data_IF_918575903545
#
_entry.id   IF_918575903545
#
_cell.length_a   1.000
_cell.length_b   1.000
_cell.length_c   1.000
_cell.angle_alpha   90.00
_cell.angle_beta   90.00
_cell.angle_gamma   90.00
#
_symmetry.space_group_name_H-M   'P 1'
#
loop_
_entity.id
_entity.type
_entity.pdbx_description
1 polymer ?
#
# COMPACT_ATOMS: atom_id res chain seq x y z
N UNK A 1 -20.04 7.16 27.30
CA UNK A 1 -18.76 7.09 26.05
C UNK A 1 -19.57 8.11 25.02
N UNK A 2 -20.76 8.51 25.12
CA UNK A 2 -21.25 10.10 23.76
C UNK A 2 -20.41 11.42 23.74
N UNK A 3 -19.82 11.70 25.11
CA UNK A 3 -18.86 13.09 24.72
C UNK A 3 -17.76 12.90 24.37
N UNK A 4 -17.47 11.91 24.06
CA UNK A 4 -15.76 12.27 23.44
C UNK A 4 -16.12 12.15 22.05
N UNK A 5 -17.10 11.92 21.12
CA UNK A 5 -17.49 11.75 19.79
C UNK A 5 -17.54 12.94 19.71
N UNK A 6 -18.61 13.61 20.15
CA UNK A 6 -19.20 14.90 20.08
C UNK A 6 -18.09 16.11 20.30
N UNK A 7 -17.35 15.58 20.84
CA UNK A 7 -16.42 16.51 21.43
C UNK A 7 -15.60 16.70 20.24
N UNK A 8 -14.77 15.90 19.49
CA UNK A 8 -13.94 15.78 17.93
C UNK A 8 -14.45 16.19 17.72
N UNK A 9 -16.13 15.76 17.33
CA UNK A 9 -16.77 16.42 16.05
C UNK A 9 -17.05 18.37 16.29
N UNK A 10 -17.17 18.51 17.56
CA UNK A 10 -16.96 20.21 17.56
C UNK A 10 -16.18 20.54 17.59
N UNK A 11 -14.43 20.16 17.33
CA UNK A 11 -13.12 20.43 17.69
C UNK A 11 -12.94 20.34 15.76
N UNK A 12 -13.89 19.33 14.96
CA UNK A 12 -13.60 19.43 13.55
C UNK A 12 -14.52 20.35 12.95
N UNK A 13 -15.05 20.74 12.91
CA UNK A 13 -16.34 21.62 12.81
C UNK A 13 -15.66 23.20 12.97
N UNK A 14 -14.78 23.50 14.35
CA UNK A 14 -14.29 24.60 14.31
C UNK A 14 -13.26 24.69 13.64
N UNK A 15 -13.22 23.80 12.49
CA UNK A 15 -11.91 24.12 11.74
C UNK A 15 -10.47 23.89 12.33
N UNK A 16 -10.48 22.73 13.10
CA UNK A 16 -8.90 22.46 13.79
C UNK A 16 -8.13 21.40 12.64
N UNK A 17 -8.37 21.06 11.94
CA UNK A 17 -7.49 19.89 11.07
C UNK A 17 -6.08 20.78 10.21
N UNK A 18 -6.74 22.30 9.62
CA UNK A 18 -6.02 22.75 8.64
C UNK A 18 -4.86 23.69 9.97
N UNK A 19 -5.74 23.46 10.92
CA UNK A 19 -4.52 24.71 11.66
C UNK A 19 -3.58 23.45 12.62
N UNK A 20 -4.09 22.40 12.86
CA UNK A 20 -2.93 21.14 12.92
C UNK A 20 -2.11 21.06 11.87
N UNK A 21 -2.27 21.08 10.83
CA UNK A 21 -2.05 20.89 9.57
C UNK A 21 -0.58 21.86 9.04
N UNK A 22 -0.39 23.16 9.99
CA UNK A 22 0.34 23.98 9.76
C UNK A 22 1.49 23.50 10.44
N UNK A 23 0.82 23.52 12.20
CA UNK A 23 1.87 23.15 13.25
C UNK A 23 2.67 21.34 13.01
N UNK A 24 2.14 20.78 12.00
CA UNK A 24 3.25 18.96 11.71
C UNK A 24 4.98 19.83 11.14
N UNK A 25 4.91 21.12 10.31
CA UNK A 25 6.32 21.65 10.25
C UNK A 25 6.35 22.34 11.15
N UNK A 26 6.39 22.80 12.17
CA UNK A 26 6.74 23.35 13.62
C UNK A 26 8.91 23.18 14.22
N UNK A 27 9.42 23.98 14.08
CA UNK A 27 10.44 23.29 14.33
C UNK A 27 10.69 22.61 15.55
N UNK A 28 9.83 23.15 16.47
CA UNK A 28 9.83 22.49 17.67
C UNK A 28 8.82 21.13 17.38
N UNK A 29 10.28 19.91 17.67
CA UNK A 29 9.80 18.65 17.22
C UNK A 29 8.37 18.06 18.38
N UNK A 30 8.30 18.85 19.92
CA UNK A 30 6.83 18.68 20.43
C UNK A 30 5.56 19.35 20.27
N UNK A 31 5.97 20.24 19.25
CA UNK A 31 4.22 20.68 18.70
C UNK A 31 4.35 20.03 17.89
N UNK A 32 4.97 19.40 16.53
CA UNK A 32 4.91 18.76 15.35
C UNK A 32 4.30 17.52 15.44
N UNK A 33 4.72 16.46 16.98
CA UNK A 33 4.67 15.33 17.14
C UNK A 33 3.19 15.49 17.95
N UNK A 34 3.19 16.74 19.15
CA UNK A 34 1.57 16.88 19.46
C UNK A 34 0.19 16.98 18.23
N UNK A 35 1.11 17.76 17.45
CA UNK A 35 0.37 18.10 16.01
C UNK A 35 -0.50 16.85 15.11
N UNK A 36 0.66 16.22 15.34
CA UNK A 36 0.34 14.71 14.21
C UNK A 36 -0.56 14.22 15.02
N UNK A 37 -0.50 13.70 16.60
CA UNK A 37 -0.58 13.24 17.90
C UNK A 37 -2.50 13.41 17.85
N UNK A 38 -2.82 14.76 17.47
CA UNK A 38 -4.53 15.43 17.29
C UNK A 38 -4.85 15.14 16.12
N UNK A 39 -4.47 15.00 15.08
CA UNK A 39 -4.62 14.61 13.60
C UNK A 39 -5.29 13.00 13.61
N UNK A 40 -4.10 12.38 14.47
CA UNK A 40 -4.17 10.97 14.38
C UNK A 40 -5.98 10.66 15.48
N UNK A 41 -5.99 11.05 16.57
CA UNK A 41 -7.06 11.13 17.57
C UNK A 41 -8.58 11.50 16.35
N UNK A 42 -8.56 12.66 15.68
CA UNK A 42 -9.42 13.30 15.21
C UNK A 42 -9.76 11.83 14.18
N UNK A 43 -8.49 11.87 12.99
CA UNK A 43 -9.14 10.78 12.17
C UNK A 43 -9.44 9.40 12.15
N UNK A 44 -9.38 8.80 13.62
CA UNK A 44 -10.43 8.13 13.99
C UNK A 44 -11.35 8.08 13.45
N UNK A 45 -12.40 9.43 13.62
CA UNK A 45 -14.04 9.55 13.25
C UNK A 45 -13.85 9.65 11.15
N UNK A 46 -15.18 9.54 11.26
CA UNK A 46 -15.41 9.45 9.88
C UNK A 46 -15.21 11.29 9.21
N UNK A 47 -15.84 11.74 10.13
CA UNK A 47 -15.31 13.47 9.88
C UNK A 47 -14.46 14.39 9.92
N UNK A 48 -13.50 13.30 10.70
CA UNK A 48 -11.79 13.32 10.66
C UNK A 48 -11.70 12.97 9.48
N UNK A 49 -11.40 11.73 9.22
CA UNK A 49 -11.00 11.66 7.51
C UNK A 49 -11.54 12.37 6.95
N UNK A 50 -12.50 12.77 6.34
CA UNK A 50 -12.51 13.72 5.51
C UNK A 50 -12.20 15.45 5.51
N UNK A 51 -12.52 15.30 6.85
CA UNK A 51 -12.09 16.75 6.66
C UNK A 51 -10.33 16.74 6.83
N UNK A 52 -9.62 15.85 7.03
CA UNK A 52 -8.24 15.58 6.48
C UNK A 52 -8.03 15.50 4.84
N UNK A 53 -9.05 15.12 4.22
CA UNK A 53 -9.07 14.61 3.14
C UNK A 53 -9.74 16.33 1.86
N UNK A 54 -10.33 16.92 2.85
CA UNK A 54 -10.53 18.13 2.53
C UNK A 54 -9.47 19.17 2.53
N UNK A 55 -8.70 19.13 3.70
CA UNK A 55 -7.73 20.42 3.93
C UNK A 55 -6.12 19.50 2.82
N UNK A 56 -6.19 20.62 1.71
CA UNK A 56 -5.44 19.74 0.57
C UNK A 56 -3.71 19.86 1.06
N UNK A 57 -3.58 20.22 2.23
CA UNK A 57 -1.72 20.23 2.66
C UNK A 57 -1.89 18.81 4.05
N UNK A 58 -2.87 18.92 4.64
CA UNK A 58 -2.65 17.55 5.19
C UNK A 58 -2.07 16.17 4.66
N UNK A 59 -2.33 15.47 3.98
CA UNK A 59 -1.86 14.05 3.34
C UNK A 59 -0.60 14.36 2.60
N UNK A 60 -0.15 15.45 1.86
CA UNK A 60 0.94 16.00 1.42
C UNK A 60 2.27 15.79 2.46
N UNK A 61 1.62 16.71 3.73
CA UNK A 61 2.38 16.89 4.81
C UNK A 61 3.00 15.79 5.34
N UNK A 62 1.94 15.04 6.06
CA UNK A 62 2.11 13.46 6.41
C UNK A 62 2.55 12.76 5.57
N UNK A 63 2.58 12.60 3.96
CA UNK A 63 3.46 11.64 3.49
C UNK A 63 5.18 12.11 3.78
N UNK A 64 5.42 13.24 3.16
CA UNK A 64 6.63 14.12 3.46
C UNK A 64 7.35 13.35 4.71
N UNK A 65 6.55 13.50 6.23
CA UNK A 65 6.73 13.15 7.43
C UNK A 65 7.38 12.12 7.03
N UNK A 66 6.42 11.25 7.56
CA UNK A 66 7.04 9.43 7.28
C UNK A 66 7.91 9.18 6.14
N UNK A 67 8.01 9.97 4.89
CA UNK A 67 9.16 9.96 3.94
C UNK A 67 10.57 9.99 4.81
N UNK A 68 10.70 11.69 5.36
CA UNK A 68 12.15 12.22 5.81
C UNK A 68 12.29 12.02 7.58
N UNK A 69 11.45 11.48 8.00
CA UNK A 69 11.53 10.97 9.47
C UNK A 69 12.08 9.81 10.10
N UNK A 70 12.99 9.72 11.13
CA UNK A 70 13.11 8.11 11.44
C UNK A 70 11.99 7.61 11.88
N UNK A 71 12.54 6.51 12.00
CA UNK A 71 11.28 5.12 12.32
C UNK A 71 11.11 5.58 13.47
N UNK A 72 11.78 5.55 14.50
CA UNK A 72 11.80 5.85 16.09
C UNK A 72 11.04 7.12 16.41
N UNK A 73 10.71 8.10 15.29
CA UNK A 73 10.36 8.97 16.05
C UNK A 73 8.54 9.42 16.39
N UNK A 74 8.28 9.91 17.33
CA UNK A 74 6.77 10.17 17.54
C UNK A 74 6.40 10.57 16.53
N UNK A 75 6.84 11.31 15.60
CA UNK A 75 6.39 12.18 15.06
C UNK A 75 5.76 11.47 13.48
N UNK A 76 6.78 10.80 13.18
CA UNK A 76 6.53 9.63 12.39
C UNK A 76 5.61 8.40 12.60
N UNK A 77 5.58 8.29 13.69
CA UNK A 77 4.62 6.77 14.37
C UNK A 77 3.16 7.46 13.92
N UNK A 78 3.17 8.55 14.55
CA UNK A 78 1.74 9.46 14.21
C UNK A 78 1.22 9.59 13.15
N UNK A 79 2.14 10.38 12.23
CA UNK A 79 1.63 10.38 10.88
C UNK A 79 0.94 9.29 10.00
N UNK A 80 2.21 8.07 10.14
CA UNK A 80 1.92 7.18 9.61
C UNK A 80 0.13 6.24 10.11
N UNK A 81 -0.01 6.77 11.73
CA UNK A 81 -1.18 6.11 11.84
C UNK A 81 -2.30 7.22 11.26
N UNK A 82 -2.48 8.30 11.17
CA UNK A 82 -3.24 9.26 10.64
C UNK A 82 -3.50 8.66 9.10
N UNK A 83 -2.21 8.70 8.28
CA UNK A 83 -2.16 7.73 7.05
C UNK A 83 -3.02 6.85 6.97
N UNK A 84 -2.59 5.50 8.20
CA UNK A 84 -3.94 4.59 8.16
C UNK A 84 -5.27 5.05 8.22
N UNK A 85 -5.41 5.70 8.91
CA UNK A 85 -7.22 6.16 9.74
C UNK A 85 -7.50 6.64 8.05
N UNK A 86 -6.90 7.57 7.58
CA UNK A 86 -7.38 8.32 6.38
C UNK A 86 -7.78 7.45 5.27
N UNK A 87 -6.49 6.43 4.67
CA UNK A 87 -6.61 5.89 4.03
C UNK A 87 -7.75 4.67 3.83
N UNK A 88 -8.65 4.07 4.70
CA UNK A 88 -9.80 3.86 5.14
C UNK A 88 -10.56 4.01 3.88
N UNK A 89 -10.88 5.52 3.60
CA UNK A 89 -11.32 6.12 2.64
C UNK A 89 -10.69 6.18 1.26
N UNK A 90 -11.04 4.99 0.54
CA UNK A 90 -10.76 5.15 -0.94
C UNK A 90 -10.57 6.43 -1.77
N UNK A 91 -10.65 7.33 -1.53
CA UNK A 91 -10.63 8.90 -2.00
C UNK A 91 -8.92 9.00 -1.21
N UNK A 92 -8.85 8.86 -0.39
CA UNK A 92 -7.08 9.27 0.27
C UNK A 92 -6.14 8.02 -0.48
N UNK A 93 -6.50 7.11 -1.05
CA UNK A 93 -5.65 6.14 -1.36
C UNK A 93 -4.39 6.53 -2.44
N UNK A 94 -5.68 7.23 -3.63
CA UNK A 94 -4.74 7.94 -4.56
C UNK A 94 -3.95 9.30 -4.30
N UNK A 95 -4.44 9.76 -3.55
CA UNK A 95 -3.28 10.91 -2.93
C UNK A 95 -2.45 10.52 -2.54
N UNK A 96 -2.32 9.62 -1.67
CA UNK A 96 -0.95 9.05 -0.82
C UNK A 96 -0.36 8.28 -2.27
N UNK A 97 -1.04 7.14 -2.72
CA UNK A 97 -0.28 6.73 -3.84
C UNK A 97 0.69 7.51 -4.92
N UNK A 98 -0.25 9.01 -5.07
CA UNK A 98 0.72 9.67 -5.79
C UNK A 98 1.98 10.11 -5.13
N UNK A 99 1.86 10.12 -4.00
CA UNK A 99 3.21 10.61 -3.20
C UNK A 99 4.34 9.81 -3.09
N UNK A 100 3.83 8.64 -2.13
CA UNK A 100 4.63 7.56 -2.21
C UNK A 100 4.82 6.28 -3.12
N UNK A 101 4.01 5.95 -3.98
CA UNK A 101 4.45 5.04 -4.94
C UNK A 101 6.02 4.89 -5.35
N UNK A 102 6.55 5.63 -5.38
CA UNK A 102 7.98 5.34 -5.42
C UNK A 102 8.86 5.22 -4.64
N UNK A 103 8.27 5.27 -3.46
CA UNK A 103 9.01 4.58 -2.08
C UNK A 103 8.38 3.57 -1.06
N UNK A 104 8.45 2.36 -2.22
CA UNK A 104 7.64 1.27 -2.06
C UNK A 104 7.73 0.36 -0.09
N UNK A 105 8.98 0.57 0.21
CA UNK A 105 9.18 0.24 2.12
C UNK A 105 8.70 1.12 3.00
N UNK A 106 8.45 2.09 2.56
CA UNK A 106 7.35 3.36 3.53
C UNK A 106 6.16 3.31 3.46
N UNK A 107 5.91 2.72 1.94
CA UNK A 107 4.32 2.57 1.03
C UNK A 107 3.62 1.59 2.41
N UNK A 108 4.06 0.33 2.27
CA UNK A 108 4.80 -1.12 2.73
C UNK A 108 4.33 -0.75 4.60
N UNK A 109 5.48 0.27 4.71
CA UNK A 109 5.53 -0.09 6.75
C UNK A 109 3.72 0.98 6.78
N UNK A 110 3.72 1.72 6.07
CA UNK A 110 2.40 2.99 6.23
C UNK A 110 1.39 2.40 6.84
N UNK A 111 0.72 1.54 5.25
CA UNK A 111 0.04 1.29 4.98
C UNK A 111 -0.69 -0.25 5.22
N UNK A 112 0.54 -1.08 5.32
CA UNK A 112 0.38 -2.88 5.40
C UNK A 112 -0.50 -3.12 3.68
N UNK A 113 -0.17 -4.35 3.31
CA UNK A 113 -0.33 -4.99 2.09
C UNK A 113 -1.71 -4.45 1.41
N UNK A 114 -2.82 -4.79 2.37
CA UNK A 114 -4.13 -4.50 1.58
C UNK A 114 -4.73 -3.13 1.47
N UNK A 115 -3.87 -2.28 1.81
CA UNK A 115 -4.26 -0.97 1.41
C UNK A 115 -2.74 -0.37 -0.15
N UNK A 116 -2.09 -1.22 0.13
CA UNK A 116 -0.88 -0.77 -0.72
C UNK A 116 -1.09 -1.47 -2.13
N UNK A 117 -1.93 -2.95 -2.43
CA UNK A 117 -2.70 -3.61 -2.96
C UNK A 117 -3.54 -2.62 -4.10
N UNK A 118 -4.67 -2.33 -2.99
CA UNK A 118 -5.62 -1.21 -4.06
C UNK A 118 -5.07 0.29 -4.29
N UNK A 119 -4.24 0.66 -3.92
CA UNK A 119 -3.26 1.95 -4.70
C UNK A 119 -2.37 1.37 -5.86
N UNK A 120 -1.91 0.10 -5.58
CA UNK A 120 -1.86 0.09 -7.67
C UNK A 120 -2.63 -0.32 -8.07
N UNK A 121 -3.47 -1.49 -8.12
CA UNK A 121 -4.66 -1.81 -8.55
C UNK A 121 -5.04 -1.05 -9.86
N UNK A 122 -4.99 0.41 -10.06
CA UNK A 122 -5.40 1.16 -11.06
C UNK A 122 -4.18 1.01 -12.29
N UNK A 123 -3.10 1.04 -11.66
CA UNK A 123 -1.92 0.73 -12.70
C UNK A 123 -1.56 -0.43 -13.29
N UNK A 124 -1.69 -1.31 -12.55
CA UNK A 124 -2.01 -2.55 -13.44
C UNK A 124 -2.71 -2.82 -13.99
N UNK A 125 -4.36 -2.25 -14.02
CA UNK A 125 -5.49 -2.74 -14.96
C UNK A 125 -5.07 -1.23 -15.98
N UNK A 126 -4.29 -0.06 -16.16
CA UNK A 126 -4.11 0.57 -17.00
C UNK A 126 -2.75 0.64 -17.57
N UNK A 127 -1.91 -0.58 -16.96
CA UNK A 127 -0.54 -0.94 -17.59
C UNK A 127 0.16 0.30 -17.79
N UNK A 128 0.18 1.42 -16.69
CA UNK A 128 0.91 2.46 -16.30
C UNK A 128 2.45 2.41 -15.05
N UNK A 129 3.55 2.90 -15.45
CA UNK A 129 3.92 2.95 -14.35
C UNK A 129 4.87 1.59 -13.74
N UNK A 130 4.92 0.76 -14.71
CA UNK A 130 5.36 -0.91 -14.60
C UNK A 130 6.51 -0.32 -13.62
N UNK A 131 7.30 -0.26 -13.76
CA UNK A 131 8.87 -0.13 -12.99
C UNK A 131 8.49 0.44 -11.52
N UNK A 132 7.66 0.80 -11.34
CA UNK A 132 7.16 1.44 -9.78
C UNK A 132 6.50 0.55 -9.14
N UNK A 133 5.61 -0.15 -9.80
CA UNK A 133 4.56 -1.12 -10.04
C UNK A 133 5.25 -2.42 -9.26
N UNK A 134 5.93 -2.62 -10.20
CA UNK A 134 7.11 -3.69 -10.01
C UNK A 134 7.89 -3.44 -8.85
N UNK A 135 8.36 -2.61 -8.17
CA UNK A 135 9.18 -2.38 -7.33
C UNK A 135 7.94 -2.20 -5.76
N UNK A 136 7.01 -2.11 -5.97
CA UNK A 136 5.94 -1.91 -5.63
C UNK A 136 5.41 -3.37 -4.65
N UNK A 137 5.48 -4.22 -5.19
CA UNK A 137 4.95 -5.70 -5.67
C UNK A 137 6.21 -6.42 -4.80
N UNK A 138 7.47 -6.07 -5.25
CA UNK A 138 8.21 -7.04 -4.63
C UNK A 138 8.66 -6.37 -3.45
N UNK A 139 8.40 -5.23 -2.97
CA UNK A 139 8.43 -4.73 -1.00
C UNK A 139 7.35 -5.56 -0.48
N UNK A 140 5.79 -5.65 -1.39
CA UNK A 140 4.50 -6.11 -1.04
C UNK A 140 4.84 -8.17 -0.57
N UNK A 141 5.43 -8.70 -2.08
CA UNK A 141 5.77 -10.07 -1.45
C UNK A 141 6.55 -10.86 -1.02
N UNK A 142 7.01 -10.10 0.12
CA UNK A 142 8.16 -10.84 0.66
C UNK A 142 7.47 -11.50 1.76
N UNK A 143 5.87 -11.84 2.35
CA UNK A 143 5.69 -12.86 3.32
C UNK A 143 4.12 -13.16 2.52
N UNK A 144 3.47 -14.25 3.46
CA UNK A 144 2.06 -14.46 2.68
C UNK A 144 1.18 -13.93 2.35
N UNK A 145 0.94 -13.30 3.71
CA UNK A 145 0.19 -12.25 3.84
C UNK A 145 0.11 -10.86 2.63
N UNK A 146 1.05 -10.40 2.40
CA UNK A 146 1.62 -9.11 0.88
C UNK A 146 1.52 -10.65 -0.38
N UNK A 147 1.58 -11.59 -0.73
CA UNK A 147 1.23 -12.69 -1.62
C UNK A 147 -0.28 -12.49 -1.69
N UNK A 148 -0.64 -12.53 -1.19
CA UNK A 148 -2.02 -12.66 -0.95
C UNK A 148 -2.94 -11.15 -1.04
N UNK A 149 -2.48 -9.92 -0.59
CA UNK A 149 -2.97 -8.96 -0.46
C UNK A 149 -2.84 -8.37 -2.72
N UNK A 150 -1.14 -9.15 -3.15
CA UNK A 150 -0.89 -8.89 -4.27
C UNK A 150 -1.72 -9.36 -5.48
N UNK A 151 -2.42 -10.96 -4.55
CA UNK A 151 -3.16 -11.73 -5.75
C UNK A 151 -4.16 -11.16 -5.92
N UNK A 152 -5.22 -10.15 -4.95
CA UNK A 152 -6.63 -9.42 -4.87
C UNK A 152 -6.40 -8.67 -5.47
N UNK A 153 -5.11 -8.20 -5.96
CA UNK A 153 -5.17 -6.66 -7.20
C UNK A 153 -5.92 -7.40 -8.24
N UNK A 154 -7.23 -7.42 -9.11
CA UNK A 154 -7.29 -7.71 -10.10
C UNK A 154 -6.34 -7.44 -11.10
N UNK A 155 -6.16 -8.67 -12.19
CA UNK A 155 -5.43 -8.88 -13.32
C UNK A 155 -3.65 -8.64 -12.44
N UNK A 156 -3.14 -8.85 -11.70
CA UNK A 156 -1.74 -8.76 -11.18
C UNK A 156 -1.19 -10.30 -12.27
N UNK A 157 -1.71 -11.36 -11.73
CA UNK A 157 -1.05 -12.62 -12.62
C UNK A 157 -1.45 -12.48 -14.14
N UNK A 158 -2.31 -12.32 -14.42
CA UNK A 158 -2.14 -11.61 -15.99
C UNK A 158 -0.58 -10.75 -16.87
N UNK A 159 -0.86 -9.59 -15.51
CA UNK A 159 0.19 -8.23 -15.74
C UNK A 159 1.43 -8.44 -15.67
N UNK A 160 1.79 -9.57 -14.89
CA UNK A 160 2.84 -9.74 -14.24
C UNK A 160 3.62 -11.19 -15.25
N UNK A 161 2.54 -11.89 -16.23
CA UNK A 161 2.70 -13.43 -17.10
C UNK A 161 3.42 -12.42 -18.42
N UNK A 162 2.32 -11.52 -18.86
CA UNK A 162 2.66 -10.64 -19.84
C UNK A 162 3.61 -10.01 -19.72
N UNK A 163 4.47 -9.43 -18.67
CA UNK A 163 5.65 -8.77 -18.50
C UNK A 163 7.28 -9.81 -18.58
N UNK A 164 6.75 -11.17 -17.77
CA UNK A 164 7.70 -11.71 -17.42
C UNK A 164 9.05 -12.00 -18.27
N UNK A 165 8.62 -11.51 -19.73
CA UNK A 165 9.08 -12.01 -21.05
C UNK A 165 10.56 -11.08 -20.96
N UNK A 166 10.38 -9.68 -20.38
CA UNK A 166 10.53 -8.24 -21.13
C UNK A 166 11.44 -7.87 -19.40
N UNK A 167 10.99 -8.55 -18.17
CA UNK A 167 11.40 -7.73 -16.85
C UNK A 167 11.67 -9.29 -16.17
N UNK A 168 13.03 -9.09 -15.55
CA UNK A 168 13.03 -10.26 -14.49
C UNK A 168 12.35 -9.86 -13.21
N UNK A 169 12.39 -8.80 -12.74
CA UNK A 169 11.22 -8.08 -11.71
C UNK A 169 10.10 -8.88 -11.56
N UNK A 170 9.60 -8.45 -12.76
CA UNK A 170 8.34 -9.38 -12.78
C UNK A 170 7.86 -10.75 -12.95
N UNK A 171 9.05 -11.56 -13.27
CA UNK A 171 9.01 -12.52 -13.15
C UNK A 171 9.56 -13.55 -11.80
N UNK A 172 10.11 -12.77 -10.87
CA UNK A 172 10.44 -13.06 -9.51
C UNK A 172 9.49 -12.86 -8.70
N UNK A 173 8.55 -11.34 -8.91
CA UNK A 173 7.66 -11.27 -8.56
C UNK A 173 6.49 -12.15 -8.25
N UNK A 174 6.08 -13.15 -9.78
CA UNK A 174 4.75 -13.79 -10.46
C UNK A 174 5.20 -15.07 -9.54
N UNK A 175 6.83 -15.76 -9.42
CA UNK A 175 7.41 -16.74 -9.29
C UNK A 175 7.32 -16.82 -7.56
N UNK A 176 7.30 -15.49 -6.42
CA UNK A 176 6.84 -15.24 -5.24
C UNK A 176 5.59 -15.28 -4.62
N UNK A 177 4.59 -14.43 -5.70
CA UNK A 177 3.18 -14.92 -5.32
C UNK A 177 2.80 -16.15 -5.58
N UNK A 178 2.73 -17.10 -6.36
CA UNK A 178 2.68 -18.29 -6.85
C UNK A 178 3.27 -18.93 -6.02
N UNK A 179 4.82 -19.19 -5.18
CA UNK A 179 4.73 -20.31 -4.23
C UNK A 179 4.40 -19.90 -2.92
N UNK A 180 3.57 -18.45 -2.71
CA UNK A 180 3.55 -18.35 -1.40
C UNK A 180 1.91 -18.39 -0.88
N UNK A 181 1.07 -18.12 -2.61
CA UNK A 181 -0.37 -18.36 -2.19
C UNK A 181 -0.85 -19.14 -3.18
N UNK A 182 -1.56 -19.89 -2.64
CA UNK A 182 -2.39 -20.99 -3.28
C UNK A 182 -3.51 -21.32 -4.66
N UNK A 183 -4.26 -19.92 -4.16
CA UNK A 183 -5.38 -19.40 -4.80
C UNK A 183 -4.39 -19.03 -6.25
N UNK A 184 -3.31 -18.14 -6.20
CA UNK A 184 -2.61 -17.31 -7.55
C UNK A 184 -2.16 -18.45 -8.34
N UNK A 185 -1.45 -19.47 -7.32
CA UNK A 185 -0.98 -20.76 -8.11
C UNK A 185 -1.43 -21.01 -9.03
N UNK A 186 -3.11 -21.81 -8.60
CA UNK A 186 -4.40 -22.60 -9.39
C UNK A 186 -4.23 -21.82 -10.35
N UNK A 187 -4.54 -20.34 -10.17
CA UNK A 187 -4.93 -19.76 -11.29
C UNK A 187 -3.75 -19.31 -12.36
N UNK A 188 -2.76 -19.30 -11.75
CA UNK A 188 -1.08 -19.35 -12.91
C UNK A 188 -1.00 -20.59 -13.69
N UNK A 189 -1.49 -21.74 -13.21
CA UNK A 189 -1.17 -22.69 -13.77
C UNK A 189 -2.03 -22.90 -15.23
N UNK A 190 -3.90 -22.81 -14.41
CA UNK A 190 -4.55 -22.62 -15.66
C UNK A 190 -4.58 -21.78 -16.69
N UNK A 191 -3.89 -20.43 -16.35
CA UNK A 191 -3.52 -19.74 -17.58
C UNK A 191 -2.48 -19.93 -18.44
N UNK A 192 -1.28 -20.93 -17.58
CA UNK A 192 -0.04 -21.21 -18.67
C UNK A 192 -0.90 -22.55 -19.83
N UNK A 193 -1.53 -23.05 -19.08
CA UNK A 193 -2.60 -24.22 -20.03
C UNK A 193 -3.21 -23.96 -20.84
N UNK A 194 -4.17 -22.42 -20.62
CA UNK A 194 -4.49 -22.23 -21.85
C UNK A 194 -3.85 -21.34 -23.00
N UNK A 195 -3.03 -20.86 -22.50
CA UNK A 195 -1.80 -20.42 -23.49
C UNK A 195 -0.87 -20.75 -24.79
N UNK A 196 -1.51 -20.65 -26.19
CA UNK A 196 -0.80 -21.17 -27.28
C UNK A 196 0.98 -21.64 -26.97
N UNK A 197 1.19 -20.59 -26.31
CA UNK A 197 2.58 -20.11 -26.25
C UNK A 197 2.65 -19.42 -24.93
N UNK A 198 3.87 -19.84 -24.52
CA UNK A 198 4.50 -19.32 -22.74
C UNK A 198 6.22 -18.84 -22.96
N UNK A 199 6.27 -17.46 -22.49
CA UNK A 199 7.00 -16.87 -22.59
C UNK A 199 8.20 -18.23 -21.35
N UNK A 200 9.65 -17.93 -21.93
CA UNK A 200 10.94 -19.13 -21.46
C UNK A 200 10.84 -19.24 -19.86
N UNK A 201 10.51 -17.44 -19.62
CA UNK A 201 11.09 -17.27 -18.09
C UNK A 201 9.84 -17.88 -17.39
N UNK A 202 8.63 -17.89 -17.67
CA UNK A 202 7.30 -17.91 -17.75
C UNK A 202 7.00 -19.51 -17.31
N UNK A 203 7.65 -20.65 -18.54
CA UNK A 203 7.69 -21.56 -18.17
C UNK A 203 8.72 -22.08 -17.24
N UNK A 204 9.95 -21.76 -16.96
CA UNK A 204 10.95 -21.81 -15.76
C UNK A 204 9.87 -21.44 -14.34
N UNK A 205 9.34 -20.72 -14.01
CA UNK A 205 8.48 -20.35 -13.19
C UNK A 205 7.49 -22.08 -12.91
N UNK A 206 6.78 -22.31 -13.99
CA UNK A 206 5.82 -22.66 -14.11
C UNK A 206 6.50 -24.62 -13.48
N UNK A 207 7.72 -24.90 -14.14
CA UNK A 207 8.41 -25.76 -13.92
C UNK A 207 8.61 -25.88 -12.71
N UNK A 208 9.41 -25.14 -11.90
CA UNK A 208 9.87 -24.75 -11.15
C UNK A 208 8.41 -25.15 -9.35
N UNK A 209 7.32 -24.26 -9.95
CA UNK A 209 6.39 -25.11 -8.83
C UNK A 209 5.63 -26.31 -9.25
N UNK A 210 6.06 -26.96 -10.00
CA UNK A 210 5.88 -28.06 -10.25
C UNK A 210 6.12 -29.00 -9.45
N UNK A 211 7.93 -28.98 -9.33
CA UNK A 211 9.10 -29.15 -8.50
C UNK A 211 8.55 -29.04 -7.16
N UNK A 212 8.36 -28.18 -6.38
CA UNK A 212 7.62 -28.23 -5.01
C UNK A 212 6.55 -28.92 -4.48
N UNK A 213 5.57 -28.91 -5.46
CA UNK A 213 4.46 -29.76 -5.27
C UNK A 213 4.29 -31.46 -5.16
N UNK A 214 5.79 -32.02 -5.93
CA UNK A 214 6.23 -33.31 -5.57
C UNK A 214 6.65 -33.81 -3.92
N UNK A 215 7.62 -32.74 -3.80
CA UNK A 215 8.40 -32.66 -2.54
C UNK A 215 7.63 -32.67 -1.20
N UNK A 216 5.95 -31.96 -0.60
CA UNK A 216 5.36 -31.60 -0.49
C UNK A 216 4.38 -32.69 0.26
N UNK A 217 4.38 -33.69 -0.65
CA UNK A 217 3.31 -35.32 -0.40
C UNK A 217 3.78 -36.21 0.08
N UNK A 218 5.16 -36.12 0.09
CA UNK A 218 6.27 -37.41 1.12
C UNK A 218 6.40 -36.96 2.92
#
# INVERSE_FOLDING_TARGET
MSNCIEAKEAIIAAGAIPVLTTLLTHEVKAIASGAAGAIMALSASIKGKQASIDSPKTIPTLCDIVRRTSDDSPLRTNAAICLRHICEQTEALHLVGARLLRYPSVLGQVLGPAAVSRIIEPYIVEKRDRASVVKVLEALVQDEAGCKAAFDCLNVIPFLFDAAAEDDGCTAVLHQICSNCAPARKYFNSLVQKQPTVPAAVESVFRDLDSLSITSAS
#
